data_IF_826262446448
#
_entry.id   IF_826262446448
#
_cell.length_a   1.000
_cell.length_b   1.000
_cell.length_c   1.000
_cell.angle_alpha   90.00
_cell.angle_beta   90.00
_cell.angle_gamma   90.00
#
_symmetry.space_group_name_H-M   'P 1'
#
loop_
_entity.id
_entity.type
_entity.pdbx_description
1 polymer ?
#
# COMPACT_ATOMS: atom_id res chain seq x y z
N UNK A 1 11.76 8.70 21.96
CA UNK A 1 11.52 9.12 20.84
C UNK A 1 10.46 9.19 20.18
N UNK A 2 10.00 10.44 19.43
CA UNK A 2 9.26 10.98 18.96
C UNK A 2 8.87 9.83 17.61
N UNK A 3 7.79 9.96 17.22
CA UNK A 3 7.63 8.85 15.79
C UNK A 3 8.33 8.94 14.68
N UNK A 4 8.85 10.19 14.09
CA UNK A 4 9.60 10.20 12.98
C UNK A 4 10.81 9.44 13.21
N UNK A 5 11.42 10.16 14.30
CA UNK A 5 12.81 9.64 15.01
C UNK A 5 12.48 7.81 15.21
N UNK A 6 11.51 7.19 15.49
CA UNK A 6 11.29 5.73 16.17
C UNK A 6 10.95 5.15 13.93
N UNK A 7 10.11 5.65 13.42
CA UNK A 7 9.87 5.09 12.30
C UNK A 7 11.94 5.21 11.34
N UNK A 8 12.67 6.58 11.44
CA UNK A 8 14.01 6.69 11.17
C UNK A 8 14.60 5.30 11.47
N UNK A 9 14.75 5.24 12.97
CA UNK A 9 15.69 4.62 13.67
C UNK A 9 15.24 2.60 13.06
N UNK A 10 14.48 2.36 12.73
CA UNK A 10 13.65 0.71 12.09
C UNK A 10 14.03 1.44 10.74
N UNK A 11 13.97 1.87 9.80
CA UNK A 11 14.63 2.19 8.45
C UNK A 11 15.74 2.25 8.00
N UNK A 12 16.91 2.53 9.50
CA UNK A 12 17.94 2.20 9.81
C UNK A 12 18.40 0.97 10.28
N UNK A 13 17.91 0.27 10.45
CA UNK A 13 18.21 -1.36 10.90
C UNK A 13 18.74 -0.97 12.80
N UNK A 14 18.41 0.09 13.08
CA UNK A 14 18.40 0.68 14.30
C UNK A 14 17.23 -0.03 15.29
N UNK A 15 17.09 -0.82 16.80
CA UNK A 15 16.32 -0.70 17.73
C UNK A 15 15.62 0.22 18.56
N UNK A 16 14.27 0.50 17.98
CA UNK A 16 13.45 1.87 18.56
C UNK A 16 13.12 1.61 20.10
N UNK A 17 12.83 2.66 20.61
CA UNK A 17 12.09 2.50 21.97
C UNK A 17 10.56 1.56 22.25
N UNK A 18 10.55 1.13 20.75
CA UNK A 18 9.07 0.88 20.47
C UNK A 18 8.51 0.40 19.35
N UNK A 19 7.64 -1.14 18.96
CA UNK A 19 7.42 -1.14 17.41
C UNK A 19 6.62 0.18 17.19
N UNK A 20 7.04 0.79 15.69
CA UNK A 20 5.93 1.41 15.60
C UNK A 20 5.04 1.05 14.68
N UNK A 21 3.87 1.91 14.68
CA UNK A 21 2.78 1.47 14.03
C UNK A 21 2.51 2.45 12.93
N UNK A 22 2.64 1.21 12.00
CA UNK A 22 2.12 2.29 10.62
C UNK A 22 0.79 2.18 9.68
N UNK A 23 -0.35 1.13 10.62
CA UNK A 23 -1.66 1.18 10.13
C UNK A 23 -2.05 2.52 9.41
N UNK A 24 -2.33 2.32 8.52
CA UNK A 24 -2.99 3.73 7.79
C UNK A 24 -1.81 4.44 6.92
N UNK A 25 -0.31 3.93 7.13
CA UNK A 25 0.38 4.53 7.10
C UNK A 25 1.02 4.40 5.17
N UNK A 26 0.11 3.71 4.69
CA UNK A 26 0.46 3.62 3.48
C UNK A 26 -1.08 2.98 2.58
N UNK A 27 -0.64 3.14 1.24
CA UNK A 27 -2.15 2.65 0.38
C UNK A 27 -2.50 1.63 0.84
N UNK A 28 -1.89 0.52 1.47
CA UNK A 28 -2.07 -0.95 1.47
C UNK A 28 -2.11 -1.69 2.73
N UNK A 29 -2.02 -0.77 3.82
CA UNK A 29 -1.64 -0.97 4.97
C UNK A 29 -3.14 0.01 5.92
N UNK A 30 -4.15 0.27 4.54
CA UNK A 30 -5.36 0.94 5.38
C UNK A 30 -6.31 0.21 6.20
N UNK A 31 -7.32 0.69 5.75
CA UNK A 31 -8.78 -0.07 6.40
C UNK A 31 -9.60 0.89 5.28
N UNK A 32 -10.89 -0.31 4.93
CA UNK A 32 -12.09 0.37 4.07
C UNK A 32 -12.66 1.44 5.16
N UNK A 33 -13.24 2.29 4.58
CA UNK A 33 -14.06 3.02 4.96
C UNK A 33 -15.21 2.75 6.52
N UNK A 34 -15.77 2.25 6.72
CA UNK A 34 -16.80 1.52 7.25
C UNK A 34 -15.93 0.78 8.49
N UNK A 35 -14.44 0.07 8.25
CA UNK A 35 -13.83 -0.88 9.37
C UNK A 35 -13.27 0.94 9.97
N UNK A 36 -12.97 1.59 8.94
CA UNK A 36 -12.52 3.44 10.04
C UNK A 36 -13.60 3.88 10.73
N UNK A 37 -14.55 4.00 10.11
CA UNK A 37 -15.59 4.47 10.90
C UNK A 37 -16.15 3.88 12.48
N UNK A 38 -15.43 2.15 12.02
CA UNK A 38 -15.98 1.36 13.90
C UNK A 38 -14.51 2.02 14.34
N UNK A 39 -13.35 2.18 13.71
CA UNK A 39 -12.47 2.38 14.51
C UNK A 39 -12.53 3.62 15.20
N UNK A 40 -12.56 4.72 14.51
CA UNK A 40 -13.11 6.09 15.33
C UNK A 40 -14.27 5.92 16.60
N UNK A 41 -14.96 4.71 16.69
CA UNK A 41 -16.04 4.74 17.56
C UNK A 41 -14.65 3.76 18.70
N UNK A 42 -14.09 2.70 18.67
CA UNK A 42 -13.43 2.32 18.96
C UNK A 42 -12.00 3.22 20.27
N UNK A 43 -11.76 4.06 19.37
CA UNK A 43 -10.93 4.80 19.70
C UNK A 43 -11.42 6.14 20.58
N UNK A 44 -12.78 6.24 20.29
CA UNK A 44 -13.49 6.85 21.15
C UNK A 44 -12.99 8.67 20.61
N UNK A 45 -12.69 8.49 18.94
CA UNK A 45 -11.87 10.18 19.12
C UNK A 45 -13.42 10.59 17.95
N UNK A 46 -13.92 11.49 18.37
CA UNK A 46 -14.95 12.24 18.05
C UNK A 46 -15.25 12.22 15.90
N UNK A 47 -16.31 11.53 16.03
CA UNK A 47 -16.21 11.13 14.18
C UNK A 47 -17.04 12.58 13.46
N UNK A 48 -16.34 12.72 12.63
CA UNK A 48 -16.88 12.97 11.86
C UNK A 48 -16.92 12.62 10.60
N UNK A 49 -17.84 12.90 9.30
CA UNK A 49 -18.11 11.61 8.19
C UNK A 49 -17.03 11.54 7.63
N UNK A 50 -15.79 9.90 7.81
CA UNK A 50 -14.92 9.43 6.97
C UNK A 50 -14.79 9.99 6.05
N UNK A 51 -13.45 10.17 5.17
CA UNK A 51 -13.20 10.98 4.01
C UNK A 51 -12.75 9.42 3.12
N UNK A 52 -13.44 9.42 2.12
CA UNK A 52 -13.38 8.10 1.20
C UNK A 52 -11.86 8.25 0.55
N UNK A 53 -10.49 7.56 0.30
CA UNK A 53 -9.81 7.50 -0.58
C UNK A 53 -10.61 6.55 -1.74
N UNK A 54 -10.01 7.36 -2.94
CA UNK A 54 -10.78 6.53 -4.00
C UNK A 54 -10.23 5.07 -4.50
N UNK A 55 -8.94 4.72 -3.83
CA UNK A 55 -8.67 3.25 -3.61
C UNK A 55 -9.26 2.30 -2.98
N UNK A 56 -9.78 1.30 -3.62
CA UNK A 56 -10.15 0.22 -3.00
C UNK A 56 -11.14 0.62 -1.99
N UNK A 57 -12.32 1.73 -1.74
CA UNK A 57 -13.17 2.27 -0.75
C UNK A 57 -12.40 2.67 0.52
N UNK A 58 -11.00 2.69 0.95
CA UNK A 58 -10.44 2.75 2.23
C UNK A 58 -10.64 4.27 2.45
N UNK A 59 -10.32 4.46 3.86
CA UNK A 59 -10.34 5.66 4.62
C UNK A 59 -9.15 6.49 4.32
N UNK A 60 -9.28 7.88 4.39
CA UNK A 60 -8.63 8.93 4.59
C UNK A 60 -7.73 8.80 6.20
N UNK A 61 -6.66 8.23 6.42
CA UNK A 61 -6.52 8.34 7.95
C UNK A 61 -6.13 9.72 8.43
N UNK A 62 -6.90 10.12 9.36
CA UNK A 62 -6.33 11.62 10.16
C UNK A 62 -5.81 12.05 11.28
N UNK A 63 -5.23 13.00 11.86
CA UNK A 63 -4.43 12.89 12.38
C UNK A 63 -4.42 12.63 13.79
N UNK A 64 -5.82 12.74 14.35
CA UNK A 64 -6.37 12.70 15.59
C UNK A 64 -6.58 11.30 15.54
N UNK A 65 -7.12 10.36 14.54
CA UNK A 65 -7.60 9.12 14.77
C UNK A 65 -5.75 8.41 14.74
N UNK A 66 -5.00 8.76 14.20
CA UNK A 66 -3.51 8.73 13.81
C UNK A 66 -2.78 8.03 15.24
N UNK A 67 -3.23 9.31 16.14
CA UNK A 67 -2.57 9.96 17.04
C UNK A 67 -3.33 8.71 18.45
N UNK A 68 -4.81 8.88 18.23
CA UNK A 68 -5.68 7.90 19.09
C UNK A 68 -4.86 6.41 19.22
N UNK A 69 -4.41 5.73 18.15
CA UNK A 69 -3.83 4.68 17.83
C UNK A 69 -2.72 4.39 18.20
N UNK A 70 -1.77 5.32 18.88
CA UNK A 70 -0.49 5.71 18.53
C UNK A 70 0.36 5.11 17.61
N UNK A 71 -0.34 6.07 16.46
CA UNK A 71 0.25 5.63 14.90
C UNK A 71 1.97 6.84 14.91
N UNK A 72 2.67 6.20 14.23
CA UNK A 72 3.96 7.00 13.52
C UNK A 72 3.59 6.98 12.21
N UNK A 73 3.30 6.81 11.63
CA UNK A 73 3.45 7.17 10.13
C UNK A 73 1.88 7.51 9.38
N UNK A 74 2.21 8.46 8.25
CA UNK A 74 1.32 9.50 7.80
C UNK A 74 1.28 9.23 6.63
N UNK A 75 0.38 9.12 5.62
CA UNK A 75 0.36 9.07 4.11
C UNK A 75 0.18 9.73 3.38
N UNK A 76 0.91 10.71 2.81
CA UNK A 76 0.93 11.98 2.06
C UNK A 76 0.73 10.97 0.71
N UNK A 77 -0.60 11.76 -0.38
CA UNK A 77 -1.09 10.78 -1.30
C UNK A 77 -0.42 10.90 -2.23
N UNK A 78 -0.21 9.58 -2.93
CA UNK A 78 0.03 9.49 -4.40
C UNK A 78 -0.34 10.44 -5.51
N UNK A 79 0.54 10.76 -6.16
CA UNK A 79 0.42 10.99 -7.79
C UNK A 79 -0.75 10.54 -8.34
N UNK A 80 -0.65 9.58 -8.40
CA UNK A 80 -1.06 8.05 -9.24
C UNK A 80 -2.65 7.85 -9.04
N UNK A 81 -2.53 7.19 -7.89
CA UNK A 81 -3.40 7.00 -6.88
C UNK A 81 -4.72 7.69 -6.63
N UNK A 82 -4.34 8.69 -6.38
CA UNK A 82 -5.49 9.70 -5.59
C UNK A 82 -5.84 11.08 -6.20
N UNK A 83 -5.47 11.15 -7.58
CA UNK A 83 -4.74 12.70 -8.37
C UNK A 83 -4.82 13.80 -7.35
N UNK A 84 -3.28 13.71 -6.91
CA UNK A 84 -3.02 14.33 -5.83
C UNK A 84 -4.01 15.97 -5.91
N UNK A 85 -4.39 16.33 -6.54
CA UNK A 85 -5.11 17.68 -7.10
C UNK A 85 -6.20 17.44 -5.70
N UNK A 86 -6.57 16.52 -5.25
CA UNK A 86 -7.54 16.80 -4.47
C UNK A 86 -7.29 16.60 -3.02
N UNK A 87 -5.66 15.84 -2.44
CA UNK A 87 -5.15 16.34 -1.46
C UNK A 87 -4.68 17.49 -0.93
N UNK A 88 -4.50 18.30 -2.12
CA UNK A 88 -3.71 20.17 -1.88
C UNK A 88 -4.75 20.72 -1.13
N UNK A 89 -6.35 21.00 -1.52
CA UNK A 89 -7.56 21.41 -0.95
C UNK A 89 -8.33 21.20 -0.44
N UNK A 90 -7.93 20.51 0.67
CA UNK A 90 -9.08 19.49 0.81
C UNK A 90 -10.09 19.89 1.73
N UNK A 91 -10.00 21.80 2.54
CA UNK A 91 -11.16 22.16 2.78
C UNK A 91 -12.63 22.09 1.93
N UNK A 92 -12.41 22.27 0.53
CA UNK A 92 -13.79 22.73 -0.01
C UNK A 92 -13.72 21.67 -0.77
N UNK A 93 -13.26 20.19 -1.39
CA UNK A 93 -13.39 19.55 -2.70
C UNK A 93 -13.99 18.19 -1.64
N UNK A 94 -14.93 18.38 -0.74
CA UNK A 94 -15.44 17.09 -0.22
C UNK A 94 -16.94 17.39 -0.24
N UNK A 95 -18.16 16.44 -0.61
CA UNK A 95 -19.45 16.54 -0.25
C UNK A 95 -19.82 15.26 0.65
N UNK A 96 -20.80 15.27 1.37
CA UNK A 96 -21.55 13.92 2.01
C UNK A 96 -22.04 13.22 1.05
N UNK A 97 -21.97 11.76 0.96
CA UNK A 97 -22.55 10.85 0.16
C UNK A 97 -23.12 9.90 1.13
N UNK A 98 -24.38 9.62 0.57
CA UNK A 98 -24.73 8.08 1.55
C UNK A 98 -24.46 6.67 0.70
N UNK A 99 -23.76 5.98 1.27
CA UNK A 99 -23.10 4.69 0.58
C UNK A 99 -23.03 3.73 1.76
N UNK A 100 -23.64 2.21 1.52
CA UNK A 100 -23.81 0.85 2.27
C UNK A 100 -25.01 1.74 3.61
N UNK A 101 -25.53 2.69 3.81
CA UNK A 101 -26.45 2.97 4.87
C UNK A 101 -25.74 3.96 5.97
N UNK A 102 -24.86 4.11 5.34
CA UNK A 102 -23.94 5.32 6.42
C UNK A 102 -23.56 6.53 5.52
N UNK A 103 -23.24 7.86 5.97
CA UNK A 103 -22.93 9.22 5.67
C UNK A 103 -21.00 8.94 5.60
N UNK A 104 -20.41 9.00 4.44
CA UNK A 104 -19.57 9.48 4.18
C UNK A 104 -18.70 11.08 3.44
N UNK A 105 -17.76 11.12 3.54
CA UNK A 105 -17.08 12.65 2.94
C UNK A 105 -16.41 11.54 1.94
N UNK A 106 -17.02 12.26 0.56
CA UNK A 106 -16.22 11.84 -1.21
C UNK A 106 -15.72 12.99 -1.59
N UNK A 107 -14.88 12.99 -2.45
CA UNK A 107 -14.81 13.86 -2.99
C UNK A 107 -15.42 14.71 -4.18
N UNK A 108 -15.38 15.69 -4.24
CA UNK A 108 -17.06 16.08 -4.89
C UNK A 108 -17.10 16.08 -6.48
N UNK A 109 -15.75 15.81 -7.68
CA UNK A 109 -15.94 14.90 -8.32
C UNK A 109 -16.47 13.37 -8.32
N UNK A 110 -16.58 12.88 -7.56
CA UNK A 110 -16.73 11.57 -7.48
C UNK A 110 -18.53 11.48 -7.68
N UNK A 111 -18.58 10.30 -8.47
CA UNK A 111 -20.78 10.34 -8.70
C UNK A 111 -20.76 8.98 -8.37
N UNK A 112 -21.79 9.19 -7.31
CA UNK A 112 -22.30 7.79 -6.90
C UNK A 112 -23.55 7.60 -6.84
N UNK A 113 -24.59 6.21 -7.62
CA UNK A 113 -25.74 6.10 -7.14
C UNK A 113 -25.86 4.60 -7.17
N UNK A 114 -26.99 4.24 -6.62
CA UNK A 114 -27.45 2.99 -6.13
C UNK A 114 -28.79 3.05 -7.03
N UNK A 115 -28.47 1.81 -7.60
CA UNK A 115 -29.89 0.80 -8.51
C UNK A 115 -30.72 -0.03 -7.53
N UNK A 116 -32.34 -0.10 -8.35
CA UNK A 116 -32.71 -0.20 -7.83
C UNK A 116 -32.45 -1.72 -6.93
N UNK A 117 -31.56 -2.94 -7.86
CA UNK A 117 -31.07 -3.65 -7.05
C UNK A 117 -30.72 -3.64 -5.62
N UNK A 118 -30.23 -2.59 -5.28
CA UNK A 118 -28.99 -2.39 -4.20
C UNK A 118 -27.87 -2.51 -4.78
N UNK A 119 -27.46 -2.58 -5.50
CA UNK A 119 -26.16 -2.55 -6.47
C UNK A 119 -25.54 -0.73 -6.22
N UNK A 120 -24.67 -0.71 -6.13
CA UNK A 120 -23.61 0.75 -6.63
C UNK A 120 -22.93 0.88 -7.66
N UNK A 121 -23.19 2.34 -8.20
CA UNK A 121 -21.98 2.34 -9.21
C UNK A 121 -21.37 3.38 -8.89
N UNK A 122 -20.03 3.23 -9.25
CA UNK A 122 -19.14 4.69 -9.11
C UNK A 122 -18.77 4.89 -10.34
N UNK A 123 -19.80 5.86 -11.11
CA UNK A 123 -19.29 6.59 -12.13
C UNK A 123 -18.43 7.26 -12.72
N UNK A 124 -17.46 7.91 -11.91
CA UNK A 124 -16.44 8.28 -12.21
C UNK A 124 -15.12 8.08 -12.34
N UNK A 125 -15.55 6.73 -11.75
CA UNK A 125 -14.43 5.29 -11.97
C UNK A 125 -15.08 4.00 -12.83
N UNK A 126 -14.93 5.15 -14.36
CA UNK A 126 -15.25 3.59 -15.45
C UNK A 126 -16.39 3.36 -14.91
N UNK A 127 -17.77 3.23 -14.59
CA UNK A 127 -18.97 2.92 -13.65
C UNK A 127 -18.38 1.56 -13.18
N UNK A 128 -17.55 1.47 -12.28
CA UNK A 128 -17.39 0.16 -11.57
C UNK A 128 -18.68 -0.26 -10.68
N UNK A 129 -18.75 -1.48 -10.56
CA UNK A 129 -19.82 -1.45 -9.87
C UNK A 129 -19.64 -2.32 -8.29
N UNK A 130 -20.35 -2.16 -7.58
CA UNK A 130 -20.94 -2.60 -6.14
C UNK A 130 -22.20 -3.30 -5.97
N UNK A 131 -21.91 -4.80 -6.29
CA UNK A 131 -22.93 -5.24 -6.34
C UNK A 131 -23.42 -5.05 -4.59
N UNK A 132 -25.02 -5.63 -4.19
CA UNK A 132 -25.86 -5.81 -2.92
C UNK A 132 -25.36 -6.47 -2.34
N UNK A 133 -24.57 -6.24 -1.21
CA UNK A 133 -24.23 -6.90 0.15
C UNK A 133 -22.75 -7.01 0.15
N UNK A 134 -21.80 -6.27 -0.90
CA UNK A 134 -20.66 -6.70 -0.97
C UNK A 134 -20.09 -4.73 -0.94
N UNK A 135 -19.14 -4.63 -0.91
CA UNK A 135 -18.07 -3.39 -0.35
C UNK A 135 -16.90 -2.74 -1.19
N UNK A 136 -16.96 -4.03 -2.37
CA UNK A 136 -15.62 -3.27 -3.09
C UNK A 136 -16.49 -3.11 -4.41
N UNK A 137 -16.04 -2.55 -5.06
CA UNK A 137 -16.43 -2.03 -6.87
C UNK A 137 -15.21 -2.99 -7.56
N UNK A 138 -15.87 -3.61 -8.98
CA UNK A 138 -15.10 -3.90 -9.61
C UNK A 138 -15.79 -3.50 -11.13
N UNK A 139 -14.80 -3.33 -11.91
CA UNK A 139 -15.20 -2.71 -13.70
C UNK A 139 -15.69 -4.15 -14.59
N UNK A 140 -16.76 -3.42 -15.26
CA UNK A 140 -17.40 -4.91 -15.67
C UNK A 140 -16.46 -4.97 -16.90
N UNK A 141 -15.93 -6.54 -17.09
CA UNK A 141 -15.59 -7.32 -17.97
C UNK A 141 -14.10 -6.85 -18.41
N UNK A 142 -13.20 -7.68 -17.21
CA UNK A 142 -11.64 -7.82 -17.72
C UNK A 142 -11.38 -9.07 -18.75
N UNK A 143 -12.32 -10.00 -18.73
CA UNK A 143 -12.32 -10.95 -19.79
C UNK A 143 -12.60 -10.89 -20.82
N UNK A 144 -12.17 -9.80 -21.37
CA UNK A 144 -12.84 -9.35 -23.35
C UNK A 144 -11.10 -8.60 -23.23
N UNK A 145 -10.34 -8.67 -22.46
CA UNK A 145 -8.68 -7.55 -22.54
C UNK A 145 -8.25 -9.42 -23.52
N UNK A 146 -8.29 -10.03 -23.32
CA UNK A 146 -7.50 -11.71 -23.70
C UNK A 146 -8.11 -11.99 -24.46
N UNK A 147 -8.80 -12.45 -24.98
CA UNK A 147 -9.40 -12.70 -26.91
C UNK A 147 -9.02 -11.83 -27.92
N UNK A 148 -8.25 -10.64 -27.71
CA UNK A 148 -8.02 -10.06 -28.91
C UNK A 148 -6.44 -9.43 -28.66
N UNK A 149 -5.55 -9.90 -27.77
CA UNK A 149 -4.44 -9.70 -27.15
C UNK A 149 -3.44 -9.26 -28.69
N UNK A 150 -2.95 -8.58 -29.05
CA UNK A 150 -1.64 -8.40 -30.16
C UNK A 150 -0.77 -7.94 -29.54
N UNK A 151 0.83 -8.30 -29.65
CA UNK A 151 1.61 -8.21 -29.34
C UNK A 151 2.56 -6.39 -29.62
N UNK A 152 2.17 -5.59 -28.70
CA UNK A 152 2.05 -4.44 -29.24
C UNK A 152 4.21 -3.93 -29.29
N UNK A 153 3.87 -3.05 -30.16
CA UNK A 153 5.05 -2.60 -31.02
C UNK A 153 5.71 -1.85 -29.60
N UNK A 154 7.23 -1.89 -29.03
CA UNK A 154 7.99 -1.12 -28.10
C UNK A 154 7.81 0.25 -28.55
N UNK A 155 8.41 0.47 -29.71
CA UNK A 155 8.89 1.88 -30.09
C UNK A 155 7.19 2.86 -29.93
N UNK A 156 6.03 2.44 -30.21
CA UNK A 156 5.48 3.13 -29.51
C UNK A 156 4.88 3.35 -28.32
N UNK A 157 5.65 2.76 -27.37
CA UNK A 157 5.42 2.19 -25.99
C UNK A 157 6.14 3.52 -24.98
N UNK A 158 5.37 4.84 -24.82
CA UNK A 158 5.70 5.87 -24.76
C UNK A 158 5.23 6.29 -22.99
N UNK A 159 6.42 5.68 -21.75
CA UNK A 159 5.20 5.53 -20.32
C UNK A 159 5.71 6.83 -20.09
N UNK A 160 4.62 7.16 -19.12
CA UNK A 160 5.10 8.22 -18.42
C UNK A 160 6.38 8.33 -17.53
N UNK A 161 6.63 9.61 -18.03
CA UNK A 161 8.00 10.18 -17.21
C UNK A 161 8.54 11.56 -16.40
N UNK A 162 7.16 12.09 -16.79
CA UNK A 162 6.71 13.43 -15.90
C UNK A 162 5.83 13.24 -15.16
N UNK A 163 6.12 14.03 -14.19
CA UNK A 163 4.71 14.74 -13.08
C UNK A 163 4.40 15.98 -13.43
N UNK A 164 2.96 16.91 -13.54
CA UNK A 164 1.99 17.43 -13.52
C UNK A 164 2.86 18.57 -12.67
N UNK A 165 3.42 19.35 -12.97
CA UNK A 165 4.11 20.68 -11.97
C UNK A 165 2.58 21.27 -10.59
N UNK A 166 1.57 21.04 -10.58
CA UNK A 166 0.95 21.52 -9.74
C UNK A 166 0.84 20.79 -8.68
N UNK A 167 0.83 19.32 -9.01
CA UNK A 167 0.53 18.00 -8.23
C UNK A 167 2.44 18.36 -7.49
N UNK A 168 2.97 18.26 -8.30
CA UNK A 168 4.28 18.48 -6.99
C UNK A 168 4.47 19.38 -6.35
N UNK A 169 3.89 20.80 -6.38
CA UNK A 169 3.73 21.74 -6.18
C UNK A 169 2.45 21.47 -4.36
N UNK A 170 1.96 20.74 -4.91
CA UNK A 170 0.60 20.30 -3.67
C UNK A 170 1.50 19.39 -2.97
N UNK A 171 1.87 18.41 -3.79
CA UNK A 171 2.72 17.55 -3.20
C UNK A 171 3.82 18.35 -2.10
N UNK A 172 4.37 19.02 -2.18
CA UNK A 172 5.93 19.80 -1.45
C UNK A 172 5.06 20.37 -0.23
N UNK A 173 3.85 21.38 -0.97
CA UNK A 173 2.95 21.85 0.38
C UNK A 173 2.97 21.35 1.18
N UNK A 174 2.27 19.90 1.41
CA UNK A 174 1.28 19.37 2.25
C UNK A 174 2.62 18.46 3.14
N UNK A 175 3.55 17.70 2.30
CA UNK A 175 4.82 17.36 2.78
C UNK A 175 5.98 18.20 3.79
N UNK A 176 5.49 19.50 3.53
CA UNK A 176 6.46 20.06 4.22
C UNK A 176 5.16 20.37 5.60
N UNK A 177 3.92 21.00 5.40
CA UNK A 177 2.98 21.07 5.92
C UNK A 177 3.22 19.83 7.60
N UNK A 178 3.11 18.45 6.81
CA UNK A 178 3.10 17.59 8.12
C UNK A 178 4.55 17.23 8.56
N UNK A 179 5.13 17.79 7.93
CA UNK A 179 6.90 17.83 8.60
C UNK A 179 7.13 18.74 9.92
N UNK A 180 6.73 19.99 9.32
CA UNK A 180 6.78 20.96 10.74
C UNK A 180 5.32 20.91 11.33
N UNK A 181 4.11 20.80 11.38
CA UNK A 181 3.10 20.51 11.91
C UNK A 181 3.28 19.39 13.11
N UNK A 182 3.54 18.66 12.61
CA UNK A 182 3.37 16.93 12.75
C UNK A 182 4.92 15.90 13.28
N UNK A 183 5.13 15.16 14.15
CA UNK A 183 6.22 14.47 14.84
C UNK A 183 6.09 13.15 13.62
N UNK A 184 5.16 12.65 12.73
CA UNK A 184 4.94 11.82 12.15
C UNK A 184 6.42 11.87 11.46
N UNK A 185 6.18 10.00 10.79
CA UNK A 185 7.17 9.99 9.68
C UNK A 185 6.17 10.02 8.13
N UNK A 186 6.62 10.15 6.99
CA UNK A 186 5.78 10.96 6.13
C UNK A 186 5.96 9.38 5.49
N UNK A 187 5.31 9.22 4.56
CA UNK A 187 5.53 8.00 3.54
C UNK A 187 4.51 8.38 2.37
N UNK A 188 5.08 8.42 1.17
CA UNK A 188 4.97 9.00 0.30
C UNK A 188 4.08 7.81 -0.59
N UNK A 189 2.86 7.76 -1.13
CA UNK A 189 2.10 6.40 -1.27
C UNK A 189 2.95 6.14 -3.22
N UNK A 190 2.29 5.03 -3.69
CA UNK A 190 2.42 4.60 -4.65
C UNK A 190 2.56 5.73 -5.73
N UNK A 191 3.60 6.22 -6.11
CA UNK A 191 4.23 7.27 -6.71
C UNK A 191 4.07 7.00 -8.19
N UNK A 192 4.72 5.80 -8.32
CA UNK A 192 6.01 5.48 -9.64
C UNK A 192 4.76 4.23 -9.94
N UNK A 193 3.97 3.98 -10.77
CA UNK A 193 3.76 3.11 -11.71
C UNK A 193 5.15 1.32 -11.24
N UNK A 194 4.11 0.37 -11.22
CA UNK A 194 4.92 -0.96 -11.19
C UNK A 194 5.91 -0.58 -12.54
N UNK A 195 7.06 -1.62 -13.09
CA UNK A 195 7.50 -2.06 -14.27
C UNK A 195 6.87 -2.68 -14.72
N UNK A 196 5.59 -2.97 -14.57
CA UNK A 196 4.58 -4.16 -15.72
C UNK A 196 3.78 -3.15 -16.49
N UNK A 197 4.11 -2.42 -17.08
CA UNK A 197 3.75 -1.33 -17.67
C UNK A 197 3.55 -2.06 -19.27
N UNK A 198 3.30 -3.15 -19.61
CA UNK A 198 2.91 -3.79 -21.04
C UNK A 198 1.75 -3.50 -20.96
N UNK A 199 1.09 -3.33 -22.51
CA UNK A 199 -0.30 -3.21 -23.03
C UNK A 199 -0.96 -4.76 -22.72
N UNK A 200 -2.50 -4.69 -22.35
CA UNK A 200 -2.63 -6.04 -21.96
C UNK A 200 -2.85 -6.14 -20.33
N UNK A 201 -2.13 -5.27 -19.34
CA UNK A 201 -1.82 -5.54 -18.27
C UNK A 201 -0.81 -6.38 -17.69
N UNK A 202 -1.52 -7.37 -16.10
CA UNK A 202 -1.05 -8.46 -15.87
C UNK A 202 -0.83 -9.80 -16.54
N UNK A 203 -1.92 -9.58 -17.49
CA UNK A 203 -1.90 -10.73 -18.19
C UNK A 203 -1.71 -10.92 -19.63
N UNK A 204 -1.20 -9.54 -20.10
CA UNK A 204 -0.29 -9.61 -21.26
C UNK A 204 1.09 -9.03 -21.39
N UNK A 205 1.76 -8.68 -19.59
CA UNK A 205 3.05 -9.11 -19.39
C UNK A 205 3.53 -10.37 -19.17
N UNK A 206 2.12 -11.24 -18.37
CA UNK A 206 2.74 -12.61 -18.47
C UNK A 206 2.81 -13.43 -20.64
N UNK A 207 2.43 -13.03 -20.94
CA UNK A 207 1.98 -13.65 -22.14
C UNK A 207 3.59 -12.88 -22.87
N UNK A 208 3.69 -11.84 -23.47
CA UNK A 208 4.99 -11.21 -23.42
C UNK A 208 5.91 -11.83 -23.35
N UNK A 209 6.06 -12.02 -21.31
CA UNK A 209 7.30 -13.02 -20.87
C UNK A 209 7.52 -14.20 -21.46
N UNK A 210 6.57 -14.81 -21.62
CA UNK A 210 6.62 -16.40 -22.35
C UNK A 210 6.88 -16.35 -23.74
N UNK A 211 6.11 -15.44 -24.60
CA UNK A 211 6.18 -15.41 -25.61
C UNK A 211 7.07 -14.62 -26.39
N UNK A 212 7.62 -13.61 -25.89
CA UNK A 212 8.34 -12.11 -26.93
C UNK A 212 9.08 -11.37 -25.69
N UNK A 213 9.91 -12.48 -24.97
CA UNK A 213 10.95 -12.06 -23.46
C UNK A 213 11.69 -10.64 -24.38
N UNK A 214 11.66 -10.61 -25.21
CA UNK A 214 12.63 -9.29 -25.85
C UNK A 214 12.08 -8.11 -26.24
N UNK A 215 10.82 -8.42 -26.60
CA UNK A 215 9.76 -7.20 -26.70
C UNK A 215 9.39 -7.10 -24.71
N UNK A 216 9.28 -7.65 -23.90
CA UNK A 216 8.96 -7.50 -22.94
C UNK A 216 10.16 -6.59 -21.96
N UNK A 217 11.27 -6.99 -22.60
CA UNK A 217 12.55 -6.32 -21.93
C UNK A 217 12.57 -5.14 -22.32
N UNK A 218 12.19 -4.62 -23.32
CA UNK A 218 12.04 -3.50 -24.20
C UNK A 218 10.90 -2.29 -23.59
N UNK A 219 9.84 -2.85 -23.00
CA UNK A 219 9.35 -2.21 -22.40
C UNK A 219 9.75 -2.09 -21.11
N UNK A 220 10.43 -2.93 -20.31
CA UNK A 220 10.67 -2.83 -19.34
C UNK A 220 11.95 -1.96 -18.79
N UNK A 221 12.84 -1.49 -20.15
CA UNK A 221 13.92 -0.71 -20.44
C UNK A 221 13.21 0.53 -20.32
N UNK A 222 12.12 1.20 -20.87
CA UNK A 222 11.89 2.18 -20.96
C UNK A 222 11.07 2.85 -19.86
N UNK A 223 10.53 1.71 -19.19
CA UNK A 223 9.55 2.15 -17.44
C UNK A 223 10.65 2.00 -16.77
N UNK A 224 11.90 1.89 -16.50
CA UNK A 224 13.05 1.90 -15.94
C UNK A 224 13.44 3.40 -16.33
N UNK A 225 13.90 3.55 -17.35
CA UNK A 225 13.99 4.90 -17.53
C UNK A 225 12.80 6.63 -17.35
N UNK A 226 12.01 6.03 -17.39
CA UNK A 226 10.51 6.74 -17.00
C UNK A 226 10.28 6.71 -15.17
N UNK A 227 10.27 5.65 -14.89
CA UNK A 227 10.58 5.71 -13.41
C UNK A 227 11.82 6.66 -12.61
N UNK A 228 12.73 6.18 -13.00
CA UNK A 228 14.05 6.89 -12.80
C UNK A 228 14.46 8.49 -12.77
N UNK A 229 13.19 8.89 -14.09
CA UNK A 229 13.09 10.45 -14.06
C UNK A 229 12.09 10.71 -13.19
N UNK A 230 10.81 10.16 -12.81
CA UNK A 230 9.82 10.55 -11.74
C UNK A 230 10.14 10.47 -10.77
N UNK A 231 11.45 9.71 -10.03
CA UNK A 231 11.97 9.94 -8.87
C UNK A 231 13.22 11.16 -8.90
N UNK A 232 13.33 11.45 -9.88
CA UNK A 232 14.07 12.60 -9.23
C UNK A 232 13.18 14.08 -9.09
N UNK A 233 12.26 13.91 -10.45
CA UNK A 233 11.27 15.10 -9.40
C UNK A 233 10.45 15.13 -8.54
N UNK A 234 10.31 13.30 -8.12
CA UNK A 234 9.86 13.59 -6.43
C UNK A 234 10.71 14.02 -4.94
N UNK A 235 11.98 13.66 -5.89
CA UNK A 235 13.39 13.80 -4.38
C UNK A 235 13.17 15.46 -4.44
N UNK A 236 13.29 15.99 -5.89
CA UNK A 236 13.32 17.69 -5.84
C UNK A 236 11.93 18.39 -5.28
N UNK A 237 11.09 17.90 -5.24
CA UNK A 237 9.86 18.48 -4.41
C UNK A 237 9.38 17.89 -2.96
N UNK A 238 9.71 16.75 -2.68
CA UNK A 238 9.58 16.43 -1.09
C UNK A 238 10.76 15.43 -0.81
N UNK A 239 12.05 15.26 -1.28
CA UNK A 239 13.07 14.63 -0.72
C UNK A 239 13.31 14.84 0.47
N UNK A 240 13.18 16.08 1.50
CA UNK A 240 13.33 16.95 2.66
C UNK A 240 12.25 16.04 3.53
N UNK A 241 11.42 16.24 3.22
CA UNK A 241 9.93 16.37 4.21
C UNK A 241 9.94 14.03 4.17
N UNK A 242 10.02 13.48 3.33
CA UNK A 242 9.30 12.36 2.94
C UNK A 242 10.50 11.16 3.12
N UNK A 243 9.92 10.13 3.71
CA UNK A 243 11.03 9.17 4.95
C UNK A 243 10.76 7.52 3.65
N UNK A 244 9.79 7.30 3.32
CA UNK A 244 9.18 6.49 2.75
C UNK A 244 8.25 6.67 1.70
N UNK A 245 9.17 5.88 0.22
CA UNK A 245 8.28 6.42 -0.83
C UNK A 245 7.93 4.70 -1.29
N UNK A 246 6.78 4.26 -1.77
CA UNK A 246 6.02 3.29 -2.25
C UNK A 246 5.84 2.99 -3.18
N UNK A 247 5.95 2.09 -4.20
CA UNK A 247 5.52 1.27 -5.06
C UNK A 247 5.59 0.00 -5.11
N UNK A 248 4.47 -0.57 -6.05
CA UNK A 248 3.48 -2.02 -5.94
C UNK A 248 3.75 -2.73 -7.37
N UNK A 249 3.99 -4.20 -6.67
CA UNK A 249 3.77 -4.83 -8.38
C UNK A 249 3.31 -6.60 -7.07
N UNK A 250 2.71 -6.83 -7.58
CA UNK A 250 2.17 -8.26 -6.74
C UNK A 250 2.74 -9.53 -7.96
N UNK A 251 3.81 -9.95 -7.38
CA UNK A 251 4.26 -10.82 -7.98
C UNK A 251 4.08 -12.60 -7.48
N UNK A 252 2.71 -12.25 -6.45
CA UNK A 252 2.90 -13.69 -6.04
C UNK A 252 1.25 -13.96 -5.79
N UNK A 253 0.64 -15.02 -5.57
CA UNK A 253 -0.65 -15.34 -5.07
C UNK A 253 -0.06 -16.34 -3.98
N UNK A 254 -1.52 -16.84 -3.13
CA UNK A 254 -1.30 -17.49 -2.19
C UNK A 254 -0.62 -18.80 -2.18
N UNK A 255 -0.18 -19.45 -3.71
CA UNK A 255 0.25 -20.55 -3.64
C UNK A 255 2.20 -20.22 -3.99
N UNK A 256 2.67 -19.30 -4.52
CA UNK A 256 3.80 -18.99 -5.14
C UNK A 256 3.88 -18.10 -5.80
N UNK A 257 4.90 -17.42 -6.58
CA UNK A 257 5.55 -16.54 -7.88
C UNK A 257 4.48 -16.52 -9.03
N UNK A 258 3.76 -15.98 -9.23
CA UNK A 258 2.61 -16.05 -10.08
C UNK A 258 3.47 -16.74 -11.49
N UNK A 259 4.50 -16.00 -12.26
CA UNK A 259 5.09 -16.49 -13.16
C UNK A 259 6.24 -17.21 -12.93
N UNK A 260 6.38 -17.96 -11.75
CA UNK A 260 7.54 -18.80 -11.47
C UNK A 260 8.64 -17.54 -11.20
N UNK A 261 9.11 -18.40 -10.27
CA UNK A 261 10.72 -17.63 -9.24
C UNK A 261 11.93 -17.77 -10.92
N UNK A 262 12.02 -18.69 -11.34
CA UNK A 262 12.95 -18.74 -12.12
C UNK A 262 12.69 -17.71 -13.73
N UNK A 263 11.61 -17.62 -14.34
CA UNK A 263 10.92 -16.83 -15.14
C UNK A 263 11.30 -15.09 -15.02
N UNK A 264 10.84 -15.39 -13.51
CA UNK A 264 11.06 -13.36 -12.50
C UNK A 264 12.57 -13.01 -12.59
N UNK A 265 13.23 -14.44 -12.20
CA UNK A 265 14.53 -14.07 -12.57
C UNK A 265 15.45 -13.41 -13.56
N UNK A 266 15.12 -14.48 -14.52
CA UNK A 266 15.63 -14.19 -15.99
C UNK A 266 14.59 -12.59 -16.64
N UNK A 267 13.55 -12.24 -16.35
CA UNK A 267 13.21 -10.84 -16.78
C UNK A 267 12.97 -9.90 -16.36
N UNK A 268 12.48 -9.92 -14.63
CA UNK A 268 12.37 -8.70 -14.24
C UNK A 268 13.57 -8.52 -13.06
N UNK A 269 14.05 -9.28 -12.38
CA UNK A 269 15.31 -9.14 -11.56
C UNK A 269 16.25 -8.06 -12.06
N UNK A 270 16.96 -7.91 -13.23
CA UNK A 270 17.82 -7.26 -14.08
C UNK A 270 17.80 -5.91 -13.83
N UNK A 271 16.17 -5.60 -14.20
CA UNK A 271 15.56 -4.40 -14.88
C UNK A 271 14.87 -3.69 -12.79
N UNK A 272 14.42 -4.68 -12.02
CA UNK A 272 14.63 -3.83 -10.44
C UNK A 272 15.65 -3.65 -10.43
N UNK A 273 16.82 -4.44 -10.28
CA UNK A 273 18.28 -4.24 -9.70
C UNK A 273 18.65 -2.52 -10.41
N UNK A 274 18.27 -2.40 -11.70
CA UNK A 274 18.65 -1.46 -12.21
C UNK A 274 17.61 -0.21 -11.77
N UNK A 275 16.61 -0.26 -11.32
CA UNK A 275 15.46 0.70 -11.01
C UNK A 275 15.89 0.54 -9.41
N UNK A 276 16.02 -0.17 -8.66
CA UNK A 276 16.14 0.26 -7.43
C UNK A 276 17.77 0.61 -6.79
N UNK A 277 18.75 0.29 -7.10
CA UNK A 277 20.11 0.76 -7.40
C UNK A 277 19.90 2.52 -7.82
N UNK A 278 19.56 2.79 -8.50
CA UNK A 278 19.31 3.89 -9.63
C UNK A 278 18.50 4.91 -8.74
N UNK A 279 17.02 4.69 -8.21
CA UNK A 279 16.70 5.13 -7.10
C UNK A 279 17.34 5.36 -6.10
N UNK A 280 18.51 4.33 -5.45
CA UNK A 280 19.03 4.78 -3.80
C UNK A 280 20.20 5.92 -4.12
N UNK A 281 21.00 5.64 -5.55
CA UNK A 281 21.64 6.87 -6.24
C UNK A 281 20.79 8.62 -6.07
N UNK A 282 19.94 8.57 -6.53
CA UNK A 282 18.97 9.73 -6.18
C UNK A 282 18.70 10.38 -4.90
N UNK A 283 18.03 9.32 -4.31
CA UNK A 283 17.19 9.66 -2.57
C UNK A 283 17.37 8.75 -2.04
N UNK A 284 17.66 9.63 -0.27
CA UNK A 284 17.88 8.97 0.85
C UNK A 284 16.05 8.33 0.89
N UNK A 285 15.02 8.35 0.22
CA UNK A 285 13.83 8.14 0.88
C UNK A 285 13.64 6.72 0.30
N UNK A 286 13.13 5.79 1.41
CA UNK A 286 12.96 4.25 1.67
C UNK A 286 12.43 3.77 0.80
N UNK A 287 12.93 2.54 0.12
CA UNK A 287 12.05 1.60 -0.76
C UNK A 287 11.33 0.86 -0.36
N UNK A 288 9.79 1.34 -0.39
CA UNK A 288 9.14 0.09 0.21
C UNK A 288 8.35 -0.48 -1.04
N UNK A 289 8.41 -1.79 -1.07
CA UNK A 289 7.80 -2.38 -2.23
C UNK A 289 6.72 -3.61 -1.57
N UNK A 290 5.46 -3.08 -2.58
CA UNK A 290 4.10 -3.91 -1.71
C UNK A 290 4.12 -5.19 -3.18
N UNK A 291 3.92 -6.03 -2.51
CA UNK A 291 3.96 -6.98 -3.18
C UNK A 291 3.03 -8.25 -2.55
N UNK A 292 1.56 -8.67 -2.91
CA UNK A 292 1.13 -9.82 -2.29
C UNK A 292 1.56 -11.08 -2.82
N UNK A 293 1.14 -12.13 -1.27
CA UNK A 293 1.53 -13.59 -1.76
C UNK A 293 2.50 -14.24 -1.06
N UNK A 294 3.21 -15.05 -1.68
CA UNK A 294 3.94 -15.91 -1.36
C UNK A 294 4.67 -15.82 -1.84
N UNK A 295 5.82 -14.76 -1.75
CA UNK A 295 7.15 -14.07 -2.54
C UNK A 295 8.66 -14.52 -1.49
N UNK A 296 8.38 -15.78 -0.69
CA UNK A 296 9.22 -15.77 0.05
C UNK A 296 10.90 -16.58 -0.66
N UNK A 297 10.05 -17.14 -1.88
CA UNK A 297 11.35 -17.56 -3.09
C UNK A 297 12.13 -16.89 -3.54
N UNK A 298 10.92 -15.62 -3.41
CA UNK A 298 12.38 -14.05 -4.05
C UNK A 298 12.97 -12.94 -3.34
N UNK A 299 12.07 -13.17 -2.37
CA UNK A 299 12.32 -12.41 -1.51
C UNK A 299 14.06 -11.60 -1.48
N UNK A 300 14.91 -12.75 -0.79
CA UNK A 300 15.87 -12.27 -0.95
C UNK A 300 16.78 -11.64 -2.46
N UNK A 301 15.90 -12.13 -3.50
CA UNK A 301 16.53 -11.44 -4.74
C UNK A 301 16.05 -10.39 -4.68
N UNK A 302 14.70 -9.79 -4.09
CA UNK A 302 14.34 -8.32 -3.80
C UNK A 302 15.06 -7.54 -3.29
N UNK A 303 15.43 -8.61 -1.76
CA UNK A 303 16.82 -7.46 -1.50
C UNK A 303 17.86 -6.95 -1.77
N UNK A 304 18.47 -7.93 -2.83
CA UNK A 304 19.26 -7.96 -3.53
C UNK A 304 19.21 -6.85 -4.30
N UNK A 305 18.21 -6.38 -4.99
CA UNK A 305 17.75 -5.81 -5.65
C UNK A 305 17.76 -4.31 -5.56
N UNK A 306 17.55 -4.16 -3.90
CA UNK A 306 17.49 -3.12 -3.28
C UNK A 306 16.23 -2.49 -2.26
N UNK A 307 15.19 -3.33 -2.31
CA UNK A 307 13.92 -3.07 -1.35
C UNK A 307 14.69 -3.13 0.47
N UNK A 308 14.34 -2.22 0.66
CA UNK A 308 14.16 -1.83 2.00
C UNK A 308 13.11 -2.13 3.03
N UNK A 309 12.07 -2.44 2.63
CA UNK A 309 10.87 -2.29 3.37
C UNK A 309 10.11 -3.11 2.42
N UNK A 310 9.70 -4.09 2.76
CA UNK A 310 8.45 -5.13 2.02
C UNK A 310 7.28 -4.97 2.97
N UNK A 311 5.96 -4.74 1.84
CA UNK A 311 4.16 -4.83 2.48
C UNK A 311 4.17 -5.60 1.50
N UNK A 312 2.62 -6.27 1.90
CA UNK A 312 2.45 -6.94 3.24
C UNK A 312 3.07 -8.10 3.79
N UNK A 313 2.58 -7.80 4.75
CA UNK A 313 3.73 -10.25 5.24
C UNK A 313 2.77 -10.77 5.62
N UNK A 314 2.02 -11.43 4.30
CA UNK A 314 0.60 -11.93 3.88
C UNK A 314 0.94 -13.27 4.59
N UNK A 315 0.61 -13.27 6.12
CA UNK A 315 1.26 -14.58 6.67
C UNK A 315 0.57 -15.97 6.36
N UNK A 316 -0.78 -15.65 5.90
CA UNK A 316 -1.77 -16.68 4.85
C UNK A 316 -1.21 -17.53 3.86
N UNK A 317 -0.21 -17.33 3.43
CA UNK A 317 0.23 -17.23 1.77
C UNK A 317 1.27 -18.42 2.16
N UNK A 318 1.75 -19.24 1.16
CA UNK A 318 2.55 -20.28 1.21
C UNK A 318 4.06 -20.12 1.99
N UNK A 319 4.75 -20.85 2.67
CA UNK A 319 6.07 -20.46 3.20
C UNK A 319 5.96 -18.82 3.36
N UNK A 320 4.92 -18.05 4.31
CA UNK A 320 5.14 -16.72 4.72
C UNK A 320 5.12 -16.59 6.24
N UNK A 321 5.19 -17.69 6.81
CA UNK A 321 4.75 -17.54 8.33
C UNK A 321 5.92 -16.62 8.72
N UNK A 322 5.68 -15.88 9.83
CA UNK A 322 5.86 -14.68 10.73
C UNK A 322 7.44 -15.31 11.09
N UNK A 323 7.60 -16.39 11.80
CA UNK A 323 8.64 -16.82 12.31
C UNK A 323 9.64 -16.99 11.08
N UNK A 324 9.27 -18.09 10.10
CA UNK A 324 9.88 -18.68 8.76
C UNK A 324 10.94 -17.02 8.09
N UNK A 325 9.85 -15.71 8.24
CA UNK A 325 10.23 -14.69 7.52
C UNK A 325 11.24 -13.82 8.38
N UNK A 326 11.45 -14.31 9.47
CA UNK A 326 11.90 -13.17 10.62
C UNK A 326 13.58 -13.93 10.39
N UNK A 327 13.33 -15.61 10.55
CA UNK A 327 14.66 -15.69 11.11
C UNK A 327 15.13 -15.68 9.63
N UNK A 328 14.71 -16.09 8.73
CA UNK A 328 15.92 -15.97 7.25
C UNK A 328 16.23 -14.71 6.74
N UNK A 329 15.32 -13.61 6.85
CA UNK A 329 15.33 -12.33 6.37
C UNK A 329 15.09 -11.11 7.48
N UNK A 330 14.88 -11.26 8.96
CA UNK A 330 14.55 -10.08 9.72
C UNK A 330 15.77 -9.60 9.82
N UNK A 331 17.23 -9.78 9.46
CA UNK A 331 18.18 -8.93 9.53
C UNK A 331 18.22 -8.22 8.54
N UNK A 332 17.63 -8.40 7.21
CA UNK A 332 18.32 -7.50 6.09
C UNK A 332 17.39 -7.11 5.19
N UNK A 333 15.73 -6.65 5.58
CA UNK A 333 14.87 -6.13 5.37
C UNK A 333 13.72 -5.50 6.65
N UNK A 334 12.95 -4.36 6.02
CA UNK A 334 11.71 -3.91 7.44
C UNK A 334 10.71 -4.69 6.73
N UNK A 335 10.04 -5.76 7.91
CA UNK A 335 8.83 -5.87 7.82
C UNK A 335 7.30 -4.60 7.77
N UNK A 336 6.65 -4.37 7.20
CA UNK A 336 5.47 -3.89 7.83
C UNK A 336 4.48 -4.80 7.31
N UNK A 337 3.57 -5.12 8.02
CA UNK A 337 2.36 -5.59 8.31
C UNK A 337 2.17 -6.60 8.99
N UNK A 338 1.74 -7.63 8.81
CA UNK A 338 1.49 -9.30 9.36
C UNK A 338 0.74 -9.25 10.50
N UNK A 339 0.26 -8.37 11.26
CA UNK A 339 0.15 -8.10 12.45
C UNK A 339 -1.63 -8.57 12.52
N UNK A 340 -2.53 -8.27 11.83
CA UNK A 340 -3.95 -8.93 11.61
C UNK A 340 -4.26 -9.27 10.20
N UNK A 341 -4.30 -10.91 10.25
CA UNK A 341 -4.85 -11.23 9.01
C UNK A 341 -6.34 -11.64 8.74
N UNK A 342 -6.55 -10.93 7.43
CA UNK A 342 -7.98 -11.13 7.13
C UNK A 342 -8.86 -12.52 7.09
N UNK A 343 -7.66 -13.35 6.25
CA UNK A 343 -7.74 -14.15 5.59
C UNK A 343 -7.52 -15.74 6.60
N UNK A 344 -6.77 -15.35 7.72
CA UNK A 344 -6.66 -16.35 8.80
C UNK A 344 -7.34 -16.23 10.19
N UNK A 345 -7.82 -14.76 10.20
CA UNK A 345 -8.91 -14.70 11.12
C UNK A 345 -10.70 -14.63 11.10
N UNK A 346 -11.00 -15.35 11.33
CA UNK A 346 -12.53 -15.43 10.99
C UNK A 346 -12.97 -14.30 11.56
N UNK A 347 -14.12 -13.73 10.63
CA UNK A 347 -14.85 -12.64 11.20
C UNK A 347 -16.22 -12.92 12.39
N UNK A 348 -16.19 -14.26 13.01
CA UNK A 348 -16.68 -15.27 13.73
C UNK A 348 -15.69 -15.37 14.92
N UNK A 349 -14.07 -14.58 15.28
CA UNK A 349 -13.05 -15.31 16.29
C UNK A 349 -13.46 -14.15 17.12
N UNK A 350 -12.84 -14.76 18.95
CA UNK A 350 -13.33 -14.06 19.96
C UNK A 350 -12.51 -13.29 19.91
N UNK A 351 -12.49 -11.88 20.71
CA UNK A 351 -11.84 -10.86 20.83
C UNK A 351 -10.65 -11.30 21.44
N UNK A 352 -10.28 -12.68 22.55
CA UNK A 352 -9.28 -13.19 23.07
C UNK A 352 -8.12 -13.93 21.45
N UNK A 353 -8.82 -14.38 20.89
CA UNK A 353 -8.31 -15.27 19.43
C UNK A 353 -7.26 -14.11 18.93
N UNK A 354 -8.30 -12.56 18.68
CA UNK A 354 -7.83 -11.74 17.60
C UNK A 354 -6.34 -11.29 18.74
N UNK A 355 -6.58 -11.08 19.91
CA UNK A 355 -5.46 -10.75 20.21
C UNK A 355 -3.89 -11.46 20.52
N UNK A 356 -4.10 -12.74 21.10
CA UNK A 356 -3.39 -13.46 20.92
C UNK A 356 -2.27 -13.53 20.07
N UNK A 357 -3.44 -13.59 18.70
CA UNK A 357 -2.67 -13.82 17.49
C UNK A 357 -2.24 -12.59 16.86
N UNK A 358 -2.32 -10.93 16.90
CA UNK A 358 -1.67 -10.16 16.64
C UNK A 358 -0.56 -10.08 17.86
N UNK A 359 -1.60 -10.19 18.89
CA UNK A 359 0.33 -10.27 20.33
C UNK A 359 1.36 -10.78 19.78
N UNK A 360 1.31 -12.48 19.60
CA UNK A 360 2.01 -13.25 18.73
C UNK A 360 2.86 -12.53 17.80
N UNK A 361 1.68 -12.77 16.31
CA UNK A 361 2.65 -12.11 15.54
C UNK A 361 3.60 -11.05 15.81
N UNK A 362 3.08 -9.52 16.32
CA UNK A 362 4.02 -8.52 16.38
C UNK A 362 5.31 -8.97 17.79
N UNK A 363 5.54 -9.77 18.58
CA UNK A 363 6.39 -10.58 19.08
C UNK A 363 7.22 -11.28 18.20
N UNK A 364 6.65 -12.01 17.50
CA UNK A 364 7.85 -12.63 16.24
C UNK A 364 8.22 -11.77 15.77
N UNK A 365 7.41 -10.70 14.61
CA UNK A 365 7.94 -10.19 13.66
C UNK A 365 9.02 -8.95 14.36
N UNK A 366 8.53 -8.07 15.41
CA UNK A 366 9.35 -7.51 15.88
C UNK A 366 10.44 -7.78 17.35
N UNK A 367 11.13 -8.68 17.13
CA UNK A 367 12.02 -9.30 17.63
C UNK A 367 13.69 -8.58 17.22
N UNK A 368 14.28 -8.27 18.02
CA UNK A 368 15.49 -7.70 17.39
C UNK A 368 15.33 -6.53 16.50
N UNK A 369 14.21 -5.90 16.32
CA UNK A 369 13.71 -4.39 14.97
C UNK A 369 13.54 -4.65 14.01
N UNK A 370 13.46 -3.77 12.90
CA UNK A 370 13.15 -4.32 11.60
C UNK A 370 11.93 -4.68 11.56
N UNK A 371 10.62 -3.65 12.66
CA UNK A 371 9.24 -4.42 12.34
C UNK A 371 8.38 -2.80 11.96
N UNK A 372 7.48 -2.76 11.36
CA UNK A 372 6.74 -1.63 11.47
C UNK A 372 5.38 -2.80 11.42
N UNK A 373 4.31 -2.22 12.64
CA UNK A 373 3.13 -2.92 12.76
C UNK A 373 2.07 -2.60 12.02
N UNK A 374 1.33 -3.37 10.96
CA UNK A 374 0.12 -3.16 10.28
C UNK A 374 -0.96 -3.93 10.14
N UNK A 375 -2.09 -3.98 9.78
CA UNK A 375 -2.58 -5.57 9.15
C UNK A 375 -1.58 -6.38 8.13
N UNK A 376 -1.94 -7.25 7.69
CA UNK A 376 -1.42 -7.98 6.23
C UNK A 376 -1.76 -7.38 5.25
N UNK A 377 -2.88 -6.40 5.12
CA UNK A 377 -3.94 -5.69 3.90
C UNK A 377 -4.55 -4.55 4.74
N UNK A 378 -5.18 -3.88 3.17
CA UNK A 378 -6.23 -3.07 4.03
C UNK A 378 -7.43 -4.15 4.94
N UNK A 379 -7.68 -3.68 5.73
CA UNK A 379 -9.26 -4.65 6.70
C UNK A 379 -9.71 -4.11 5.70
N UNK A 380 -10.80 -5.19 5.65
CA UNK A 380 -12.36 -5.13 4.70
C UNK A 380 -13.29 -4.55 5.44
N UNK A 381 -14.18 -4.11 4.75
CA UNK A 381 -15.48 -3.75 5.91
C UNK A 381 -16.19 -4.70 6.90
N UNK A 382 -16.31 -5.47 7.39
CA UNK A 382 -17.10 -6.71 7.51
C UNK A 382 -16.24 -6.34 9.05
N UNK A 383 -14.42 -6.31 9.05
CA UNK A 383 -13.86 -6.38 10.68
C UNK A 383 -14.88 -6.00 11.66
N UNK A 384 -14.94 -6.70 12.38
CA UNK A 384 -16.17 -6.19 13.56
C UNK A 384 -15.00 -5.46 14.76
N UNK A 385 -16.07 -4.61 15.45
CA UNK A 385 -15.48 -3.37 16.23
C UNK A 385 -14.59 -4.15 17.16
N UNK A 386 -14.98 -5.20 17.87
CA UNK A 386 -14.14 -5.76 18.97
C UNK A 386 -13.14 -6.56 18.29
N UNK A 387 -12.57 -7.07 17.03
CA UNK A 387 -11.94 -7.60 16.82
C UNK A 387 -10.61 -5.98 16.10
N UNK A 388 -11.15 -5.18 15.60
CA UNK A 388 -10.37 -3.57 16.12
C UNK A 388 -9.89 -3.45 17.61
N UNK A 389 -10.33 -3.42 18.33
CA UNK A 389 -10.17 -3.37 19.48
C UNK A 389 -9.51 -4.24 19.91
N UNK A 390 -9.48 -5.42 20.21
CA UNK A 390 -8.34 -6.36 20.17
C UNK A 390 -6.75 -6.42 19.31
N UNK A 391 -7.04 -5.85 17.98
CA UNK A 391 -5.97 -5.57 17.91
C UNK A 391 -5.01 -3.99 18.25
N UNK A 392 -5.90 -3.44 18.69
CA UNK A 392 -5.34 -2.04 19.19
C UNK A 392 -4.79 -2.76 20.95
N UNK A 393 -5.33 -3.31 21.04
CA UNK A 393 -5.17 -3.68 22.42
C UNK A 393 -3.72 -4.37 22.51
N UNK A 394 -3.75 -5.75 21.91
CA UNK A 394 -2.44 -6.12 21.27
C UNK A 394 -1.35 -5.51 21.11
N UNK A 395 -1.44 -4.58 20.18
CA UNK A 395 -0.29 -3.74 19.86
C UNK A 395 0.06 -2.94 20.64
N UNK A 396 -0.39 -2.49 21.32
CA UNK A 396 -0.53 -1.72 22.65
C UNK A 396 0.53 -2.36 24.30
N UNK A 397 -0.35 -3.60 23.90
CA UNK A 397 0.88 -4.44 24.90
C UNK A 397 1.87 -5.15 24.43
N UNK A 398 2.38 -5.61 23.14
CA UNK A 398 2.91 -6.57 22.91
C UNK A 398 4.68 -5.35 22.25
N UNK A 399 4.36 -3.99 21.76
CA UNK A 399 5.00 -2.96 21.54
C UNK A 399 6.39 -2.92 21.98
N UNK A 400 6.34 -3.60 23.05
CA UNK A 400 7.53 -3.37 23.91
C UNK A 400 8.77 -4.54 23.35
N UNK A 401 9.70 -4.04 23.59
CA UNK A 401 10.78 -5.15 23.09
C UNK A 401 11.38 -6.21 23.89
#
# INVERSE_FOLDING_TARGET
MNSRERVRAVLNRQLPDRVPNGLGGCETAGLHIIAYDNLQKVLGVESKPPRLDTFMANAVFEEPVIQAMDGDIILLASPNMCKSELRGDVGDQWKQQQLWGKTFSVPVRDYFHENSDGSIIWESWGNAICPKGNYFFDHKNTSDLIADFTVPDPDQFHPRDTIDEHILRNLEREAKRLFEETELSICLGESITDLQVAPGGMVGSMILMMEEPDVMRAFLTKSVEAGLKQIRLLEQAVGKYVDILSVAHDFGDNRGVTIGTKLWREIYKPFYMQFFQGWRNITDMKINLHSCGAISSILGDLIECGVQVINPIQTSAVDMSARFLKERFGNEVVFWGGGYDAQLINSTASYDEVYQTVYNNIKILGAGGNYIFAGVHNLPANVPEYHLKAMIDAYRDARAY
#
